data_IF_282033028471
#
_entry.id   IF_282033028471
#
_cell.length_a   1.000
_cell.length_b   1.000
_cell.length_c   1.000
_cell.angle_alpha   90.00
_cell.angle_beta   90.00
_cell.angle_gamma   90.00
#
_symmetry.space_group_name_H-M   'P 1'
#
loop_
_entity.id
_entity.type
_entity.pdbx_description
1 polymer ?
#
# COMPACT_ATOMS: atom_id res chain seq x y z
N UNK A 1 7.29 5.48 -19.00
CA UNK A 1 6.95 4.63 -19.40
C UNK A 1 6.54 4.23 -17.88
N UNK A 2 5.15 3.71 -17.45
CA UNK A 2 4.56 3.20 -16.27
C UNK A 2 3.77 1.44 -16.26
N UNK A 3 4.31 0.57 -16.35
CA UNK A 3 3.78 -0.94 -16.20
C UNK A 3 2.61 -0.71 -15.06
N UNK A 4 1.86 -1.90 -15.12
CA UNK A 4 0.85 -2.25 -14.01
C UNK A 4 -0.03 -3.31 -14.57
N UNK A 5 -0.26 -3.84 -13.46
CA UNK A 5 -0.88 -4.77 -13.44
C UNK A 5 -2.26 -5.10 -12.67
N UNK A 6 -3.42 -5.29 -12.68
CA UNK A 6 -4.24 -5.19 -12.23
C UNK A 6 -5.42 -6.64 -12.10
N UNK A 7 -5.28 -7.04 -10.53
CA UNK A 7 -6.00 -7.82 -9.66
C UNK A 7 -6.68 -7.85 -9.18
N UNK A 8 -7.86 -8.65 -9.63
CA UNK A 8 -9.38 -8.64 -9.47
C UNK A 8 -9.87 -9.70 -8.38
N UNK A 9 -10.93 -9.55 -7.16
CA UNK A 9 -11.56 -10.88 -7.04
C UNK A 9 -13.09 -10.36 -7.12
N UNK A 10 -13.65 -11.69 -7.63
CA UNK A 10 -15.01 -11.56 -7.75
C UNK A 10 -16.19 -12.51 -6.99
N UNK A 11 -16.54 -12.08 -6.08
CA UNK A 11 -17.58 -13.07 -5.54
C UNK A 11 -19.10 -13.00 -6.34
N UNK A 12 -19.59 -14.04 -5.71
CA UNK A 12 -20.98 -14.46 -6.12
C UNK A 12 -20.73 -15.08 -7.67
N UNK A 13 -22.44 -15.32 -8.43
CA UNK A 13 -22.25 -15.20 -9.69
C UNK A 13 -21.94 -14.61 -10.88
N UNK A 14 -20.38 -14.82 -11.59
CA UNK A 14 -19.65 -14.02 -12.65
C UNK A 14 -19.71 -14.97 -13.83
N UNK A 15 -20.60 -15.66 -14.27
CA UNK A 15 -21.14 -16.34 -15.35
C UNK A 15 -21.04 -15.63 -16.70
N UNK A 16 -20.51 -15.28 -17.62
CA UNK A 16 -20.73 -14.53 -18.87
C UNK A 16 -20.72 -12.76 -18.56
N UNK A 17 -19.94 -12.89 -17.54
CA UNK A 17 -19.49 -11.04 -17.13
C UNK A 17 -18.19 -11.11 -17.85
N UNK A 18 -17.93 -9.97 -17.95
CA UNK A 18 -16.32 -9.13 -18.28
C UNK A 18 -16.17 -8.12 -17.11
N UNK A 19 -14.49 -7.87 -17.37
CA UNK A 19 -13.83 -7.08 -16.15
C UNK A 19 -13.59 -5.47 -17.34
N UNK A 20 -14.20 -4.21 -16.86
CA UNK A 20 -13.72 -3.37 -18.09
C UNK A 20 -12.57 -2.00 -16.63
N UNK A 21 -11.39 -1.81 -16.93
CA UNK A 21 -10.76 -1.62 -16.26
C UNK A 21 -10.34 -0.18 -16.96
N UNK A 22 -10.53 1.01 -16.27
CA UNK A 22 -10.11 2.43 -16.75
C UNK A 22 -9.24 2.94 -15.93
N UNK A 23 -8.13 3.39 -16.45
CA UNK A 23 -7.36 4.57 -15.87
C UNK A 23 -7.18 5.58 -15.97
N UNK A 24 -7.30 6.88 -15.31
CA UNK A 24 -7.11 7.83 -15.68
C UNK A 24 -6.38 8.99 -14.92
N UNK A 25 -5.47 9.61 -15.54
CA UNK A 25 -4.61 10.62 -15.19
C UNK A 25 -4.95 11.81 -14.26
N UNK A 26 -4.03 12.55 -13.75
CA UNK A 26 -4.76 13.82 -13.19
C UNK A 26 -5.01 14.93 -14.36
N UNK A 27 -4.20 14.78 -15.23
CA UNK A 27 -4.45 15.96 -16.51
C UNK A 27 -5.38 15.16 -17.24
N UNK A 28 -6.44 14.14 -16.89
CA UNK A 28 -7.64 13.44 -17.83
C UNK A 28 -7.49 12.46 -18.56
N UNK A 29 -6.13 11.90 -19.17
CA UNK A 29 -5.89 11.24 -19.84
C UNK A 29 -6.39 10.18 -19.26
N UNK A 30 -6.91 9.16 -19.89
CA UNK A 30 -8.01 8.32 -20.11
C UNK A 30 -6.92 7.01 -21.20
N UNK A 31 -7.35 5.78 -20.08
CA UNK A 31 -6.98 4.70 -20.83
C UNK A 31 -7.74 3.36 -20.74
N UNK A 32 -8.22 2.57 -21.25
CA UNK A 32 -9.68 1.71 -21.04
C UNK A 32 -9.38 0.42 -21.44
N UNK A 33 -9.47 -0.81 -20.27
CA UNK A 33 -9.20 -1.71 -20.61
C UNK A 33 -9.87 -2.50 -20.76
N UNK A 34 -10.52 -3.81 -21.54
CA UNK A 34 -11.64 -5.07 -21.72
C UNK A 34 -11.00 -5.82 -22.02
N UNK A 35 -11.25 -7.25 -20.63
CA UNK A 35 -11.36 -8.57 -20.82
C UNK A 35 -12.38 -9.24 -20.59
N UNK A 36 -12.14 -10.69 -20.73
CA UNK A 36 -12.66 -11.66 -19.86
C UNK A 36 -12.06 -11.55 -18.56
N UNK A 37 -12.48 -12.08 -17.19
CA UNK A 37 -12.62 -12.31 -15.88
C UNK A 37 -10.79 -13.02 -15.57
N UNK A 38 -10.41 -12.86 -17.02
CA UNK A 38 -9.00 -13.43 -16.83
C UNK A 38 -7.85 -12.19 -16.19
N UNK A 39 -7.11 -13.11 -15.15
CA UNK A 39 -6.33 -11.87 -14.57
C UNK A 39 -5.21 -12.20 -14.31
N UNK A 40 -3.62 -11.34 -14.45
CA UNK A 40 -4.18 -10.03 -13.96
C UNK A 40 -4.44 -9.13 -15.20
N UNK A 41 -5.01 -8.87 -15.29
CA UNK A 41 -5.30 -7.17 -16.58
C UNK A 41 -3.58 -6.74 -16.41
N UNK A 42 -3.44 -6.59 -17.83
CA UNK A 42 -1.71 -5.86 -17.64
C UNK A 42 -1.49 -5.29 -18.80
N UNK A 43 -0.39 -4.11 -18.38
CA UNK A 43 -0.41 -3.06 -19.58
C UNK A 43 0.89 -1.90 -19.53
N UNK A 44 0.78 -0.95 -20.26
CA UNK A 44 1.74 -0.02 -20.32
C UNK A 44 0.90 1.20 -20.17
N UNK A 45 1.11 2.02 -19.98
CA UNK A 45 0.94 3.44 -19.93
C UNK A 45 2.10 4.36 -19.95
N UNK A 46 1.89 5.09 -21.52
CA UNK A 46 3.23 6.33 -21.56
C UNK A 46 2.51 7.45 -21.60
N UNK A 47 4.07 8.42 -21.10
CA UNK A 47 3.81 9.83 -20.55
C UNK A 47 3.70 9.69 -19.05
N UNK A 48 3.44 8.80 -18.20
CA UNK A 48 3.50 8.94 -16.66
C UNK A 48 4.17 9.90 -16.13
N UNK A 49 3.74 10.43 -15.12
CA UNK A 49 4.49 11.63 -13.93
C UNK A 49 4.43 10.65 -13.34
N UNK A 50 5.79 10.38 -12.40
CA UNK A 50 5.79 9.51 -11.33
C UNK A 50 5.71 10.17 -9.97
N UNK A 51 5.33 9.49 -9.18
CA UNK A 51 4.27 10.19 -7.90
C UNK A 51 5.71 10.06 -7.33
N UNK A 52 6.22 11.23 -6.55
CA UNK A 52 7.25 11.88 -5.66
C UNK A 52 7.35 12.80 -4.19
N UNK A 53 8.12 13.07 -3.59
CA UNK A 53 7.63 13.72 -1.57
C UNK A 53 7.22 14.94 -2.54
N UNK A 54 7.75 15.62 -3.56
CA UNK A 54 7.53 16.95 -4.15
C UNK A 54 6.33 17.44 -5.27
N UNK A 55 6.12 15.90 -5.65
CA UNK A 55 4.98 15.80 -6.87
C UNK A 55 4.40 14.51 -6.83
N UNK A 56 3.36 14.61 -5.70
CA UNK A 56 2.53 13.37 -5.52
C UNK A 56 1.40 12.96 -6.51
N UNK A 57 1.90 12.75 -7.44
CA UNK A 57 0.83 12.17 -8.80
C UNK A 57 -0.05 11.60 -8.56
N UNK A 58 -0.99 11.08 -8.33
CA UNK A 58 -2.44 10.17 -8.30
C UNK A 58 -3.05 9.91 -9.43
N UNK A 59 -3.10 8.99 -9.96
CA UNK A 59 -3.80 8.11 -10.89
C UNK A 59 -4.64 7.28 -10.21
N UNK A 60 -6.13 7.13 -11.42
CA UNK A 60 -7.89 6.78 -10.63
C UNK A 60 -7.66 5.27 -11.55
N UNK A 61 -7.98 4.58 -10.44
CA UNK A 61 -8.22 3.38 -11.42
C UNK A 61 -9.84 2.67 -11.18
N UNK A 62 -10.58 2.61 -11.99
CA UNK A 62 -11.71 2.29 -11.70
C UNK A 62 -11.72 0.80 -12.08
N UNK A 63 -12.26 -0.22 -11.81
CA UNK A 63 -12.79 -1.50 -12.59
C UNK A 63 -14.13 -1.86 -12.17
N UNK A 64 -14.69 -1.96 -13.31
CA UNK A 64 -16.37 -2.60 -13.66
C UNK A 64 -16.65 -3.90 -14.18
N UNK A 65 -17.34 -4.61 -13.17
CA UNK A 65 -18.18 -5.51 -13.76
C UNK A 65 -19.14 -5.67 -14.23
N UNK A 66 -19.06 -6.55 -15.98
CA UNK A 66 -20.07 -5.76 -16.73
C UNK A 66 -20.84 -6.82 -16.72
N UNK A 67 -22.10 -7.14 -17.10
CA UNK A 67 -22.83 -8.44 -17.71
C UNK A 67 -23.01 -7.54 -19.01
N UNK A 68 -22.60 -8.77 -19.81
CA UNK A 68 -23.01 -7.83 -21.76
C UNK A 68 -24.83 -8.06 -21.92
N UNK A 69 -25.23 -7.23 -22.47
CA UNK A 69 -26.42 -7.10 -23.49
C UNK A 69 -26.58 -8.10 -23.96
N UNK A 70 -27.78 -8.69 -24.24
CA UNK A 70 -28.38 -9.57 -24.96
C UNK A 70 -29.16 -9.14 -25.89
N UNK A 71 -29.42 -9.24 -27.39
CA UNK A 71 -30.22 -8.98 -27.98
C UNK A 71 -31.12 -7.53 -27.99
N UNK A 72 -29.97 -6.63 -28.12
CA UNK A 72 -30.01 -5.21 -28.45
C UNK A 72 -30.37 -4.80 -27.04
N UNK A 73 -30.06 -4.81 -25.76
CA UNK A 73 -29.84 -4.68 -24.77
C UNK A 73 -28.59 -3.94 -24.17
N UNK A 74 -28.63 -2.97 -23.81
CA UNK A 74 -26.98 -2.24 -23.04
C UNK A 74 -26.66 -3.40 -22.20
N UNK A 75 -25.61 -3.22 -22.05
CA UNK A 75 -24.57 -3.93 -21.08
C UNK A 75 -24.61 -3.12 -19.58
N UNK A 76 -25.14 -3.66 -18.65
CA UNK A 76 -25.61 -3.82 -17.43
C UNK A 76 -23.78 -3.89 -16.30
N UNK A 77 -23.60 -2.68 -15.87
CA UNK A 77 -22.46 -2.81 -14.60
C UNK A 77 -23.23 -3.17 -13.10
N UNK A 78 -23.21 -4.41 -13.15
CA UNK A 78 -23.15 -4.89 -11.82
C UNK A 78 -22.38 -4.47 -10.58
N UNK A 79 -21.07 -4.26 -10.73
CA UNK A 79 -20.44 -3.53 -9.32
C UNK A 79 -19.24 -2.87 -10.25
N UNK A 80 -18.72 -1.63 -9.37
CA UNK A 80 -17.46 -0.88 -9.52
C UNK A 80 -17.05 -0.34 -8.33
N UNK A 81 -15.65 -0.64 -8.81
CA UNK A 81 -15.04 -0.11 -7.55
C UNK A 81 -13.57 0.57 -8.44
N UNK A 82 -13.48 1.74 -7.71
CA UNK A 82 -12.41 2.99 -7.69
C UNK A 82 -11.40 3.09 -6.60
N UNK A 83 -10.18 2.85 -7.25
CA UNK A 83 -8.43 3.42 -6.02
C UNK A 83 -8.05 4.35 -6.79
N UNK A 84 -7.58 5.08 -5.74
CA UNK A 84 -5.95 5.75 -6.38
C UNK A 84 -4.77 5.01 -6.14
N UNK A 85 -4.09 5.42 -7.15
CA UNK A 85 -2.32 4.65 -7.29
C UNK A 85 -1.64 5.37 -7.57
N UNK A 86 -0.28 5.43 -7.33
CA UNK A 86 1.03 6.12 -8.42
C UNK A 86 1.75 5.41 -8.72
N UNK A 87 2.42 5.93 -10.15
CA UNK A 87 3.67 5.33 -10.37
C UNK A 87 4.78 5.61 -9.40
N UNK A 88 5.88 5.25 -9.30
CA UNK A 88 7.09 4.86 -8.96
C UNK A 88 7.89 4.08 -8.49
N UNK A 89 9.41 4.03 -8.67
CA UNK A 89 10.13 3.22 -7.86
C UNK A 89 11.01 3.53 -6.90
N UNK A 90 11.17 2.07 -5.85
CA UNK A 90 11.98 2.66 -5.07
C UNK A 90 12.90 1.52 -4.82
N UNK A 91 14.13 2.30 -4.46
CA UNK A 91 15.40 1.27 -4.50
C UNK A 91 15.88 1.54 -3.07
N UNK A 92 16.78 0.39 -2.37
CA UNK A 92 17.76 0.39 -1.51
C UNK A 92 19.27 -0.25 -1.99
N UNK A 93 20.08 0.79 -1.93
CA UNK A 93 21.29 0.15 -2.55
C UNK A 93 22.43 0.72 -1.59
N UNK A 94 23.72 0.44 -1.69
CA UNK A 94 24.79 1.14 -0.94
C UNK A 94 24.69 2.28 -0.62
N UNK A 95 24.57 3.50 -1.47
CA UNK A 95 23.78 5.30 -1.43
C UNK A 95 23.14 5.31 -0.91
N UNK A 96 22.24 4.17 -0.33
CA UNK A 96 20.84 4.75 0.73
C UNK A 96 19.74 4.66 -0.31
N UNK A 97 18.68 4.84 0.15
CA UNK A 97 17.32 4.97 -0.42
C UNK A 97 17.16 6.01 -1.68
N UNK A 98 16.55 5.30 -3.18
CA UNK A 98 16.12 6.39 -4.47
C UNK A 98 15.31 6.09 -4.67
N UNK A 99 14.06 7.36 -4.47
CA UNK A 99 12.59 7.42 -5.38
C UNK A 99 13.08 7.30 -6.87
N UNK A 100 12.31 7.09 -7.80
CA UNK A 100 12.29 7.34 -8.67
C UNK A 100 13.80 7.89 -9.58
N UNK A 101 14.80 7.01 -8.98
CA UNK A 101 16.51 7.12 -8.96
C UNK A 101 17.14 8.62 -8.72
N UNK A 102 16.26 9.21 -7.50
CA UNK A 102 16.67 10.31 -7.10
C UNK A 102 16.75 9.87 -5.46
N UNK A 103 18.09 10.35 -4.82
CA UNK A 103 18.28 9.94 -3.46
C UNK A 103 17.47 10.65 -2.39
N UNK A 104 17.19 10.30 -2.09
CA UNK A 104 16.22 10.89 -0.87
C UNK A 104 16.57 10.57 0.63
N UNK A 105 16.63 11.50 1.30
CA UNK A 105 16.99 11.50 3.08
C UNK A 105 15.75 11.15 3.82
N UNK A 106 15.38 10.23 4.71
CA UNK A 106 14.86 10.11 5.22
C UNK A 106 14.70 11.43 6.84
N UNK A 107 13.27 12.24 6.51
CA UNK A 107 12.99 12.74 8.16
C UNK A 107 12.02 12.55 8.43
N UNK A 108 11.99 11.81 9.12
CA UNK A 108 10.73 11.22 9.87
C UNK A 108 10.20 11.00 11.44
N UNK A 109 9.29 11.02 12.12
CA UNK A 109 8.59 10.13 13.19
C UNK A 109 8.01 8.97 12.83
N UNK A 110 7.93 8.27 14.36
CA UNK A 110 6.98 7.26 14.37
C UNK A 110 5.67 7.88 14.95
N UNK A 111 4.25 7.08 14.54
CA UNK A 111 3.38 7.96 14.86
C UNK A 111 2.52 6.74 15.47
N UNK A 112 1.37 6.79 16.21
CA UNK A 112 0.49 5.91 17.17
C UNK A 112 -0.88 6.66 16.15
N UNK A 113 -1.46 5.90 16.29
CA UNK A 113 -3.34 6.31 15.50
C UNK A 113 -3.93 6.69 16.88
N UNK A 114 -3.27 7.66 17.49
CA UNK A 114 -4.07 8.28 18.55
C UNK A 114 -4.44 9.65 19.00
N UNK A 115 -5.65 9.93 19.19
CA UNK A 115 -5.52 11.34 19.99
C UNK A 115 -6.35 11.80 21.06
N UNK A 116 -5.84 12.66 21.75
CA UNK A 116 -6.71 13.61 23.37
C UNK A 116 -8.07 13.62 23.06
N UNK A 117 -8.55 13.01 24.26
CA UNK A 117 -10.05 12.21 24.56
C UNK A 117 -10.90 11.33 23.55
N UNK A 118 -9.79 11.24 22.52
CA UNK A 118 -10.60 9.98 21.06
C UNK A 118 -9.92 9.10 21.40
N UNK A 119 -8.78 8.29 22.08
CA UNK A 119 -8.12 7.56 21.61
C UNK A 119 -7.68 7.15 20.66
N UNK A 120 -8.15 5.74 20.30
CA UNK A 120 -8.11 4.97 18.73
C UNK A 120 -9.70 5.38 17.82
N UNK A 121 -10.11 6.14 18.23
CA UNK A 121 -11.46 5.86 17.91
C UNK A 121 -11.51 7.63 17.29
N UNK A 122 -10.44 7.85 16.21
CA UNK A 122 -9.61 9.06 15.71
C UNK A 122 -10.87 9.08 14.19
N UNK A 123 -11.45 10.04 13.80
CA UNK A 123 -12.34 10.03 13.15
C UNK A 123 -11.14 10.31 11.82
N UNK A 124 -11.75 10.38 10.29
CA UNK A 124 -10.69 10.45 9.12
C UNK A 124 -9.95 11.91 8.99
N UNK A 125 -11.35 12.87 9.52
CA UNK A 125 -10.21 14.40 9.39
C UNK A 125 -9.49 14.30 10.27
N UNK A 126 -9.36 13.91 11.53
CA UNK A 126 -8.13 14.20 12.65
C UNK A 126 -7.22 13.43 11.81
N UNK A 127 -7.40 11.88 11.35
CA UNK A 127 -6.40 11.60 10.70
C UNK A 127 -5.53 12.08 9.30
N UNK A 128 -6.38 12.80 9.06
CA UNK A 128 -5.95 13.73 7.50
C UNK A 128 -5.05 14.85 8.31
N UNK A 129 -5.54 15.24 9.00
CA UNK A 129 -4.66 16.58 10.13
C UNK A 129 -3.65 15.92 10.94
N UNK A 130 -3.57 15.05 11.23
CA UNK A 130 -1.88 14.31 11.35
C UNK A 130 -0.88 14.34 10.45
N UNK A 131 -1.29 13.98 9.11
CA UNK A 131 -0.69 13.73 8.19
C UNK A 131 -0.61 15.42 7.49
N UNK A 132 -1.18 16.45 7.73
CA UNK A 132 -0.85 17.69 7.48
C UNK A 132 0.10 18.36 8.32
N UNK A 133 -0.02 17.68 9.87
CA UNK A 133 0.84 18.22 10.70
C UNK A 133 2.37 17.90 10.02
N UNK A 134 2.11 16.34 10.05
CA UNK A 134 3.53 15.92 9.78
C UNK A 134 4.29 16.40 8.80
N UNK A 135 3.72 16.99 7.60
CA UNK A 135 4.10 17.93 6.15
C UNK A 135 4.48 19.07 6.24
N UNK A 136 3.56 19.61 6.89
CA UNK A 136 3.47 21.16 7.41
C UNK A 136 4.25 21.85 8.21
N UNK A 137 4.20 21.45 9.35
CA UNK A 137 4.37 21.96 11.02
C UNK A 137 5.48 21.20 11.47
N UNK A 138 6.26 19.92 11.31
CA UNK A 138 7.29 19.68 11.28
C UNK A 138 8.23 19.18 9.95
N UNK A 139 7.70 19.37 8.91
CA UNK A 139 8.51 18.96 7.91
C UNK A 139 9.28 17.97 7.53
N UNK A 140 8.61 16.82 8.08
CA UNK A 140 8.67 15.28 7.71
C UNK A 140 8.40 15.25 6.43
N UNK A 141 9.32 14.06 5.96
CA UNK A 141 8.84 13.50 4.37
C UNK A 141 9.18 12.02 4.44
N UNK A 142 8.43 11.59 6.22
CA UNK A 142 8.38 10.45 5.86
C UNK A 142 8.02 9.94 7.56
N UNK A 143 7.02 9.19 7.47
CA UNK A 143 6.93 8.33 8.83
C UNK A 143 6.63 7.03 9.10
N UNK A 144 6.79 6.72 10.35
CA UNK A 144 6.55 5.05 10.56
C UNK A 144 5.60 4.75 11.56
N UNK A 145 4.58 3.76 10.92
CA UNK A 145 3.06 3.39 11.64
C UNK A 145 3.37 2.44 12.95
N UNK A 146 4.01 3.32 14.12
CA UNK A 146 4.00 2.33 15.15
C UNK A 146 2.25 1.62 15.65
N UNK A 147 2.82 0.56 15.64
CA UNK A 147 3.32 -0.52 15.75
C UNK A 147 1.75 -1.45 14.68
N UNK A 148 1.24 -1.19 13.60
CA UNK A 148 0.25 -1.57 12.96
C UNK A 148 -0.12 -0.89 11.81
N UNK A 149 -0.60 -1.21 11.11
CA UNK A 149 -1.53 -0.62 9.90
C UNK A 149 -2.52 0.53 10.45
N UNK A 150 -2.29 1.60 9.37
CA UNK A 150 -3.04 2.52 9.67
C UNK A 150 -4.84 2.76 9.53
N UNK A 151 -5.44 4.02 9.35
CA UNK A 151 -6.46 4.50 8.78
C UNK A 151 -5.77 4.89 6.84
N UNK A 152 -6.87 4.27 6.25
CA UNK A 152 -6.91 4.24 4.89
C UNK A 152 -6.88 5.88 4.66
N UNK A 153 -7.86 6.70 5.43
CA UNK A 153 -7.98 7.88 5.30
C UNK A 153 -6.30 8.60 5.93
N UNK A 154 -4.97 8.28 7.15
CA UNK A 154 -4.03 8.68 6.67
C UNK A 154 -3.34 8.29 5.88
N UNK A 155 -3.52 7.30 5.34
CA UNK A 155 -2.91 6.68 4.06
C UNK A 155 -2.95 7.83 2.90
N UNK A 156 -4.09 7.14 2.63
CA UNK A 156 -5.15 8.91 1.54
C UNK A 156 -4.24 10.10 1.57
N UNK A 157 -4.17 10.75 3.00
CA UNK A 157 -3.43 12.23 3.08
C UNK A 157 -1.79 11.67 3.22
N UNK A 158 -1.35 10.70 2.91
CA UNK A 158 0.08 10.91 2.86
C UNK A 158 0.51 10.84 1.21
N UNK A 159 -0.59 9.46 0.71
CA UNK A 159 -0.09 10.21 -0.67
C UNK A 159 -0.55 11.06 -1.21
N UNK A 160 -1.00 12.10 -1.01
CA UNK A 160 -1.96 13.56 -1.60
C UNK A 160 -0.53 14.53 -1.48
N UNK A 161 0.20 14.36 0.17
CA UNK A 161 1.21 15.27 0.91
C UNK A 161 2.44 14.93 0.25
N UNK A 162 2.63 13.84 0.01
CA UNK A 162 4.27 13.33 -0.44
C UNK A 162 4.68 12.77 0.99
N UNK A 163 4.10 11.66 1.58
CA UNK A 163 4.80 11.53 2.76
C UNK A 163 5.39 9.62 2.31
N UNK A 164 6.33 9.44 2.92
CA UNK A 164 6.78 7.98 2.47
C UNK A 164 6.02 7.37 3.71
N UNK A 165 5.77 6.16 3.56
CA UNK A 165 5.35 5.51 4.85
C UNK A 165 5.47 4.18 5.15
N UNK A 166 6.54 3.62 5.88
CA UNK A 166 7.20 2.48 6.44
C UNK A 166 5.71 1.95 7.74
N UNK A 167 5.39 0.97 6.93
CA UNK A 167 3.90 0.61 7.90
C UNK A 167 4.12 -0.95 8.01
N UNK A 168 3.29 -1.22 9.57
CA UNK A 168 4.07 -2.39 9.93
C UNK A 168 2.99 -3.37 10.30
N UNK A 169 3.76 -5.24 10.31
CA UNK A 169 2.46 -5.55 11.07
C UNK A 169 2.46 -5.34 12.18
N UNK A 170 0.88 -6.07 12.66
CA UNK A 170 0.18 -5.75 13.81
C UNK A 170 1.48 -6.51 15.23
N UNK A 171 1.85 -6.14 16.50
CA UNK A 171 2.47 -6.16 17.09
C UNK A 171 3.16 -5.48 18.19
N UNK A 172 3.69 -5.90 19.31
CA UNK A 172 4.85 -5.00 20.49
C UNK A 172 5.00 -6.09 21.04
N UNK A 173 6.29 -6.49 21.50
CA UNK A 173 7.25 -7.06 21.96
C UNK A 173 7.10 -9.10 22.22
N UNK A 174 5.75 -9.05 22.04
CA UNK A 174 5.06 -10.81 22.35
C UNK A 174 5.38 -11.33 20.99
N UNK A 175 5.32 -12.45 20.73
CA UNK A 175 5.24 -13.72 19.94
C UNK A 175 4.08 -14.58 20.51
N UNK A 176 3.44 -15.57 20.33
CA UNK A 176 2.50 -16.15 20.78
C UNK A 176 2.84 -17.38 20.20
N UNK A 177 2.23 -18.71 20.58
CA UNK A 177 2.11 -20.11 19.80
C UNK A 177 1.28 -19.97 18.21
N UNK A 178 1.71 -20.89 17.94
CA UNK A 178 1.30 -21.41 16.55
C UNK A 178 0.53 -21.19 15.60
N UNK A 179 -1.03 -21.19 16.54
CA UNK A 179 -2.27 -20.75 16.29
C UNK A 179 -2.37 -19.21 16.11
N UNK A 180 -1.09 -18.16 17.40
CA UNK A 180 -1.03 -17.08 17.32
C UNK A 180 -0.12 -16.71 15.76
N UNK A 181 0.88 -17.22 15.80
CA UNK A 181 1.77 -17.13 14.47
C UNK A 181 0.93 -16.93 13.50
N UNK A 182 -0.13 -17.96 13.30
CA UNK A 182 -0.83 -17.93 11.89
C UNK A 182 -1.65 -17.07 11.75
N UNK A 183 -2.17 -16.57 12.65
CA UNK A 183 -2.94 -15.12 12.60
C UNK A 183 -2.19 -14.50 12.37
N UNK A 184 -1.22 -14.16 12.62
CA UNK A 184 -0.07 -12.66 12.63
C UNK A 184 0.64 -12.89 10.99
N UNK A 185 0.59 -14.13 10.48
CA UNK A 185 1.09 -14.20 8.97
C UNK A 185 -0.15 -13.71 8.09
N UNK A 186 -1.66 -14.00 8.81
CA UNK A 186 -2.80 -13.67 7.81
C UNK A 186 -3.25 -12.02 7.86
N UNK A 187 -3.11 -11.27 9.07
CA UNK A 187 -2.41 -10.14 9.38
C UNK A 187 -1.18 -9.46 8.29
N UNK A 188 -0.28 -9.97 8.13
CA UNK A 188 0.68 -9.68 7.25
C UNK A 188 0.13 -9.92 5.77
N UNK A 189 -1.16 -10.44 5.37
CA UNK A 189 -1.04 -10.60 4.19
C UNK A 189 -2.28 -9.44 4.06
N UNK A 190 -3.29 -9.25 4.89
CA UNK A 190 -3.88 -8.56 4.82
C UNK A 190 -3.73 -7.01 4.81
N UNK A 191 -2.39 -7.02 5.35
CA UNK A 191 -1.29 -5.48 5.76
C UNK A 191 -1.14 -4.96 4.20
N UNK A 192 -0.75 -5.84 3.76
CA UNK A 192 -0.45 -5.38 2.22
C UNK A 192 -1.53 -5.39 1.05
N UNK A 193 -2.51 -6.18 0.95
CA UNK A 193 -3.60 -6.26 0.59
C UNK A 193 -4.79 -4.85 0.77
N UNK A 194 -4.43 -4.38 1.29
CA UNK A 194 -4.68 -3.22 2.37
C UNK A 194 -4.14 -2.13 1.97
N UNK A 195 -3.03 -1.93 1.73
CA UNK A 195 -1.71 -0.66 1.91
C UNK A 195 -1.05 -0.55 0.16
N UNK A 196 -1.17 -1.97 -0.31
CA UNK A 196 -0.56 -1.74 -1.74
C UNK A 196 -0.57 -0.75 -2.98
N UNK A 197 -1.87 -0.58 -2.45
CA UNK A 197 -2.27 0.35 -3.54
C UNK A 197 -1.88 2.14 -3.36
N UNK A 198 -1.55 2.25 -1.85
CA UNK A 198 -1.06 3.64 -1.87
C UNK A 198 0.80 3.69 -2.51
N UNK A 199 0.62 4.75 -3.28
CA UNK A 199 2.36 5.01 -3.65
C UNK A 199 3.52 5.34 -2.40
N UNK A 200 2.72 6.23 -1.26
CA UNK A 200 3.41 6.63 -0.14
C UNK A 200 4.42 5.44 0.67
N UNK A 201 3.47 4.22 1.07
CA UNK A 201 3.70 3.24 1.30
C UNK A 201 5.01 2.55 0.76
N UNK A 202 6.20 2.52 1.38
CA UNK A 202 7.51 2.38 0.12
C UNK A 202 8.42 1.34 1.02
N UNK A 203 7.73 0.60 1.94
CA UNK A 203 8.74 -0.31 3.44
C UNK A 203 7.55 -1.29 4.19
N UNK A 204 7.44 -2.72 4.13
CA UNK A 204 6.89 -3.04 4.56
C UNK A 204 7.65 -3.84 6.11
N UNK A 205 7.08 -3.37 7.01
CA UNK A 205 7.25 -4.25 8.55
C UNK A 205 7.11 -5.71 8.29
N UNK A 206 8.29 -6.08 8.53
CA UNK A 206 7.70 -7.75 8.44
C UNK A 206 7.64 -8.46 9.76
N UNK A 207 7.95 -7.61 10.55
CA UNK A 207 8.54 -8.12 12.11
C UNK A 207 8.01 -6.97 12.81
N UNK A 208 7.21 -8.34 14.19
CA UNK A 208 6.47 -7.60 15.30
C UNK A 208 7.77 -6.44 16.35
N UNK A 209 6.99 -5.36 16.26
CA UNK A 209 8.10 -4.43 17.15
C UNK A 209 8.73 -4.86 18.04
N UNK A 210 9.92 -5.11 18.22
CA UNK A 210 10.33 -5.01 19.71
C UNK A 210 10.51 -6.63 20.25
N UNK A 211 10.17 -7.58 19.21
CA UNK A 211 10.10 -8.45 19.60
C UNK A 211 11.37 -10.11 19.79
N UNK A 212 11.55 -10.58 20.37
CA UNK A 212 12.66 -11.60 20.08
C UNK A 212 12.56 -12.47 18.95
N UNK A 213 13.82 -12.77 18.37
CA UNK A 213 14.54 -13.54 17.31
C UNK A 213 13.53 -14.39 17.08
N UNK A 214 12.52 -14.92 15.72
CA UNK A 214 12.18 -15.98 15.82
C UNK A 214 12.56 -15.85 13.68
N UNK A 215 13.82 -16.60 13.59
CA UNK A 215 13.87 -16.80 12.22
C UNK A 215 12.82 -17.01 11.60
N UNK A 216 12.81 -18.77 11.45
CA UNK A 216 11.64 -19.40 10.77
C UNK A 216 10.47 -18.48 10.14
N UNK A 217 9.92 -17.97 12.00
CA UNK A 217 8.43 -17.21 11.65
C UNK A 217 8.68 -15.64 10.96
N UNK A 218 9.80 -15.09 10.66
CA UNK A 218 10.14 -13.59 10.02
C UNK A 218 10.31 -14.28 8.52
N UNK A 219 11.09 -15.61 8.16
CA UNK A 219 11.58 -15.93 7.17
C UNK A 219 10.11 -15.94 6.40
N UNK A 220 8.84 -16.49 7.20
CA UNK A 220 7.66 -16.81 6.59
C UNK A 220 6.73 -15.34 6.54
N UNK A 221 6.71 -14.35 7.26
CA UNK A 221 6.37 -13.25 7.33
C UNK A 221 6.99 -12.60 6.08
N UNK A 222 8.02 -12.49 5.63
CA UNK A 222 8.61 -11.77 4.75
C UNK A 222 8.28 -12.58 3.10
N UNK A 223 7.94 -13.76 3.40
CA UNK A 223 7.92 -14.71 1.87
C UNK A 223 6.32 -14.34 1.41
N UNK A 224 5.41 -14.06 2.84
CA UNK A 224 4.18 -13.72 2.11
C UNK A 224 3.82 -12.43 1.86
N UNK A 225 4.55 -11.29 2.45
CA UNK A 225 4.77 -10.21 1.72
C UNK A 225 5.06 -9.96 0.74
N UNK A 226 6.36 -10.45 0.15
CA UNK A 226 7.28 -10.26 -1.32
C UNK A 226 6.02 -11.16 -2.13
N UNK A 227 5.18 -12.23 -2.13
CA UNK A 227 4.11 -13.03 -3.12
C UNK A 227 3.33 -11.87 -2.95
N UNK A 228 2.71 -11.08 -2.41
CA UNK A 228 1.90 -10.43 -2.89
C UNK A 228 2.38 -8.97 -3.35
N UNK A 229 3.51 -8.43 -2.82
CA UNK A 229 4.41 -7.43 -3.37
C UNK A 229 5.37 -7.68 -3.72
N UNK A 230 5.95 -7.80 -5.03
CA UNK A 230 7.17 -8.34 -4.91
C UNK A 230 8.01 -6.59 -4.75
N UNK A 231 7.20 -5.27 -4.97
CA UNK A 231 7.89 -4.06 -5.42
C UNK A 231 8.43 -3.52 -4.65
N UNK A 232 8.25 -3.67 -3.17
CA UNK A 232 8.13 -3.27 -2.30
C UNK A 232 9.89 -3.89 -1.10
N UNK A 233 10.69 -3.44 -0.56
CA UNK A 233 11.38 -4.18 0.37
C UNK A 233 10.35 -4.58 1.76
N UNK A 234 11.32 -5.37 2.82
CA UNK A 234 10.74 -5.60 3.69
C UNK A 234 11.75 -4.91 5.06
N UNK A 235 11.25 -4.44 6.17
CA UNK A 235 12.37 -4.20 7.35
C UNK A 235 11.67 -4.85 8.69
N UNK A 236 12.47 -4.25 9.65
CA UNK A 236 11.92 -4.45 11.14
C UNK A 236 12.63 -3.89 12.07
N UNK A 237 11.99 -3.78 13.45
CA UNK A 237 12.41 -3.27 14.58
C UNK A 237 12.96 -4.14 15.47
N UNK A 238 13.95 -4.05 16.01
CA UNK A 238 14.53 -4.74 17.04
C UNK A 238 14.88 -4.23 18.66
N UNK A 239 15.15 -4.78 19.62
CA UNK A 239 15.06 -4.03 20.90
C UNK A 239 16.37 -3.78 21.05
N UNK A 240 17.68 -5.24 20.61
CA UNK A 240 18.69 -5.27 21.09
C UNK A 240 19.38 -5.37 19.50
N UNK A 241 20.74 -3.99 20.08
CA UNK A 241 21.55 -3.94 18.73
C UNK A 241 22.22 -5.75 18.65
N UNK A 242 22.18 -6.18 17.65
CA UNK A 242 23.07 -7.17 17.21
C UNK A 242 24.57 -6.71 17.24
N UNK A 243 25.45 -6.63 17.94
CA UNK A 243 26.73 -6.69 18.20
C UNK A 243 27.42 -6.98 17.08
N UNK A 244 26.92 -7.85 16.80
CA UNK A 244 27.65 -9.02 15.75
C UNK A 244 26.97 -9.26 14.45
N UNK A 245 27.10 -8.51 12.91
CA UNK A 245 26.83 -9.06 11.94
C UNK A 245 27.71 -8.44 11.31
N UNK A 246 28.75 -8.61 11.28
CA UNK A 246 29.93 -8.77 10.58
C UNK A 246 30.22 -9.99 9.97
#
# INVERSE_FOLDING_TARGET
EGDFRIYTATVGETVGCTLQAEIRSPAGSRAVYRGELALPITGTLNGVHPWSIEHPTLYTLTVKLIRPGTSGLPDRVLDEKTVRFGFRTVQFVAGGLYLNGQRVVLRGINRHQSYAYQGYAMPDSLQRLDAQFIKKDLGCNAVRTSHYPQSPAFLDACDELGILVFTEMPGWQHLGDDPWKAQALQNCREMVCQCRNHPSVFLWGARVNGSPDDEAFYKRTNEAIHRLDPTRPTAGAHIRRREQLL
#
